data_IF_066001496097
#
_entry.id   IF_066001496097
#
_cell.length_a   1.000
_cell.length_b   1.000
_cell.length_c   1.000
_cell.angle_alpha   90.00
_cell.angle_beta   90.00
_cell.angle_gamma   90.00
#
_symmetry.space_group_name_H-M   'P 1'
#
loop_
_entity.id
_entity.type
_entity.pdbx_description
1 polymer ?
#
# COMPACT_ATOMS: atom_id res chain seq x y z
N UNK A 1 5.81 -23.11 4.09
CA UNK A 1 7.28 -23.07 3.23
C UNK A 1 7.58 -21.73 3.16
N UNK A 2 6.81 -20.69 2.40
CA UNK A 2 6.87 -19.22 2.07
C UNK A 2 6.45 -18.63 3.36
N UNK A 3 5.71 -18.84 4.25
CA UNK A 3 5.54 -17.81 5.47
C UNK A 3 7.19 -18.04 6.42
N UNK A 4 7.70 -19.56 6.21
CA UNK A 4 9.11 -19.52 6.84
C UNK A 4 10.04 -19.22 6.36
N UNK A 5 9.87 -19.07 5.16
CA UNK A 5 10.80 -18.25 4.10
C UNK A 5 10.76 -16.78 4.62
N UNK A 6 9.68 -16.51 4.38
CA UNK A 6 9.62 -14.44 4.47
C UNK A 6 9.95 -14.24 6.24
N UNK A 7 9.71 -15.34 6.94
CA UNK A 7 10.28 -14.73 8.22
C UNK A 7 12.20 -15.34 8.27
N UNK A 8 12.20 -15.81 7.88
CA UNK A 8 14.06 -16.44 8.17
C UNK A 8 14.57 -15.16 7.15
N UNK A 9 14.20 -14.58 6.24
CA UNK A 9 15.03 -13.63 5.70
C UNK A 9 14.66 -12.30 6.34
N UNK A 10 14.21 -11.95 7.47
CA UNK A 10 13.85 -11.23 8.04
C UNK A 10 14.24 -11.08 9.31
N UNK A 11 14.74 -12.49 9.72
CA UNK A 11 15.28 -12.42 10.93
C UNK A 11 16.67 -12.10 11.21
N UNK A 12 17.41 -11.58 11.63
CA UNK A 12 18.64 -10.57 11.96
C UNK A 12 19.63 -11.69 12.62
N UNK A 13 19.49 -12.71 13.14
CA UNK A 13 20.33 -13.95 13.72
C UNK A 13 20.19 -14.90 12.32
N UNK A 14 19.75 -14.83 11.12
CA UNK A 14 20.44 -15.61 10.11
C UNK A 14 20.95 -14.84 9.20
N UNK A 15 22.28 -14.96 8.47
CA UNK A 15 22.94 -14.27 7.13
C UNK A 15 22.75 -14.07 6.44
N UNK A 16 21.53 -14.72 6.10
CA UNK A 16 19.94 -14.58 5.08
C UNK A 16 20.24 -13.14 4.41
N UNK A 17 19.62 -12.20 5.50
CA UNK A 17 19.19 -11.25 5.13
C UNK A 17 20.53 -10.24 4.40
N UNK A 18 22.10 -10.41 4.87
CA UNK A 18 23.02 -10.23 4.47
C UNK A 18 23.59 -10.53 2.85
N UNK A 19 23.24 -11.81 2.69
CA UNK A 19 23.46 -12.14 1.55
C UNK A 19 22.56 -11.84 0.28
N UNK A 20 21.24 -11.68 0.72
CA UNK A 20 19.90 -11.16 -0.06
C UNK A 20 20.41 -9.52 -0.83
N UNK A 21 20.38 -9.02 0.28
CA UNK A 21 21.15 -7.37 0.05
C UNK A 21 22.53 -7.01 -0.60
N UNK A 22 23.10 -8.41 -0.87
CA UNK A 22 24.27 -7.65 -1.35
C UNK A 22 24.33 -7.76 -2.62
N UNK A 23 23.41 -8.52 -3.50
CA UNK A 23 23.16 -7.87 -5.01
C UNK A 23 21.87 -6.69 -5.26
N UNK A 24 22.97 -5.72 -5.49
CA UNK A 24 21.86 -4.60 -5.23
C UNK A 24 22.06 -3.92 -6.70
N UNK A 25 21.19 -3.32 -7.35
CA UNK A 25 21.24 -2.74 -8.64
C UNK A 25 20.97 -0.95 -8.02
N UNK A 26 21.66 -0.60 -8.29
CA UNK A 26 21.73 0.86 -7.96
C UNK A 26 21.60 2.26 -9.69
N UNK A 27 20.83 2.83 -9.68
CA UNK A 27 21.34 3.62 -10.94
C UNK A 27 21.30 4.84 -10.09
N UNK A 28 22.03 5.91 -10.30
CA UNK A 28 22.02 7.20 -10.17
C UNK A 28 22.16 8.25 -11.02
N UNK A 29 21.83 9.25 -10.90
CA UNK A 29 22.04 10.59 -11.74
C UNK A 29 20.53 10.31 -13.14
N UNK A 30 19.59 9.97 -12.71
CA UNK A 30 18.52 9.16 -13.64
C UNK A 30 18.18 10.84 -14.64
N UNK A 31 17.95 11.10 -15.72
CA UNK A 31 17.61 12.47 -16.23
C UNK A 31 18.68 13.50 -15.99
N UNK A 32 19.55 13.36 -15.51
CA UNK A 32 20.54 14.29 -15.19
C UNK A 32 20.26 15.13 -13.71
N UNK A 33 19.53 14.40 -13.03
CA UNK A 33 18.99 14.87 -11.90
C UNK A 33 20.19 14.20 -10.24
N UNK A 34 19.98 14.41 -9.36
CA UNK A 34 20.11 13.70 -8.22
C UNK A 34 19.52 12.59 -7.69
N UNK A 35 18.72 12.54 -8.51
CA UNK A 35 17.77 11.50 -8.14
C UNK A 35 18.51 9.94 -8.57
N UNK A 36 18.96 9.11 -6.96
CA UNK A 36 18.82 7.72 -7.52
C UNK A 36 18.28 7.15 -6.96
N UNK A 37 18.29 5.83 -7.52
CA UNK A 37 17.25 4.71 -7.21
C UNK A 37 18.16 3.32 -6.57
N UNK A 38 18.38 2.72 -5.93
CA UNK A 38 18.50 1.21 -5.35
C UNK A 38 18.13 0.84 -4.75
N UNK A 39 17.69 -0.88 -5.36
CA UNK A 39 16.57 -2.09 -4.96
C UNK A 39 17.75 -3.12 -5.02
N UNK A 40 17.54 -3.95 -3.70
CA UNK A 40 18.24 -5.04 -3.51
C UNK A 40 17.45 -6.14 -4.19
N UNK A 41 17.24 -6.63 -5.50
CA UNK A 41 15.79 -7.43 -5.93
C UNK A 41 15.47 -8.69 -4.88
N UNK A 42 16.86 -9.41 -4.70
CA UNK A 42 16.29 -11.07 -3.91
C UNK A 42 16.47 -10.17 -2.53
N UNK A 43 16.27 -9.73 -1.79
CA UNK A 43 15.61 -8.92 -0.48
C UNK A 43 14.27 -8.99 -0.63
N UNK A 44 13.93 -8.21 -1.83
CA UNK A 44 12.09 -8.00 -1.89
C UNK A 44 11.32 -9.60 -1.88
N UNK A 45 10.22 -9.16 -1.04
CA UNK A 45 9.40 -10.52 -0.88
C UNK A 45 9.00 -11.16 -2.29
N UNK A 46 8.91 -10.78 -3.66
CA UNK A 46 8.76 -11.39 -4.79
C UNK A 46 9.99 -12.62 -5.04
N UNK A 47 11.28 -12.48 -5.00
CA UNK A 47 11.89 -13.17 -4.83
C UNK A 47 11.70 -14.40 -4.15
N UNK A 48 11.11 -14.49 -2.56
CA UNK A 48 10.83 -15.58 -2.13
C UNK A 48 9.82 -16.46 -2.69
N UNK A 49 8.43 -15.45 -2.90
CA UNK A 49 7.51 -16.38 -4.30
C UNK A 49 8.29 -16.82 -4.83
N UNK A 50 8.91 -16.27 -6.08
CA UNK A 50 9.52 -16.96 -7.10
C UNK A 50 10.54 -18.33 -6.58
N UNK A 51 11.16 -18.35 -5.71
CA UNK A 51 11.93 -18.78 -5.35
C UNK A 51 11.00 -20.68 -4.87
N UNK A 52 9.59 -20.46 -3.99
CA UNK A 52 9.03 -21.06 -3.42
C UNK A 52 7.99 -21.89 -5.22
N UNK A 53 8.01 -20.75 -5.90
CA UNK A 53 7.26 -21.45 -7.03
C UNK A 53 7.71 -22.46 -7.80
N UNK A 54 9.39 -21.65 -7.72
CA UNK A 54 10.17 -22.58 -8.88
C UNK A 54 10.23 -23.99 -7.74
N UNK A 55 10.40 -23.92 -6.74
CA UNK A 55 10.46 -25.28 -6.06
C UNK A 55 9.21 -25.93 -6.06
N UNK A 56 8.43 -25.66 -5.91
CA UNK A 56 6.73 -25.95 -6.08
C UNK A 56 7.17 -27.29 -7.73
N UNK A 57 7.29 -26.75 -8.78
CA UNK A 57 7.52 -27.20 -10.17
C UNK A 57 8.48 -27.98 -9.68
N UNK A 58 10.00 -27.98 -8.95
CA UNK A 58 9.91 -29.40 -9.00
C UNK A 58 10.14 -29.96 -8.13
N UNK A 59 9.17 -29.82 -6.91
CA UNK A 59 8.90 -31.20 -5.84
C UNK A 59 7.69 -31.54 -6.08
N UNK A 60 6.60 -30.91 -6.83
CA UNK A 60 5.40 -31.52 -7.66
C UNK A 60 5.85 -32.16 -9.03
N UNK A 61 6.92 -32.32 -9.58
CA UNK A 61 7.22 -32.74 -10.55
C UNK A 61 6.16 -32.33 -11.61
N UNK A 62 5.93 -30.80 -11.77
CA UNK A 62 4.98 -30.46 -12.36
C UNK A 62 5.52 -30.53 -14.29
N UNK A 63 4.45 -31.00 -15.34
CA UNK A 63 5.39 -31.38 -16.59
C UNK A 63 5.35 -29.72 -17.20
N UNK A 64 6.01 -29.34 -18.35
CA UNK A 64 6.51 -28.34 -18.88
C UNK A 64 5.82 -27.31 -19.46
N UNK A 65 4.12 -28.17 -19.77
CA UNK A 65 3.20 -28.08 -20.06
C UNK A 65 2.31 -26.85 -19.09
N UNK A 66 2.45 -27.67 -18.01
CA UNK A 66 1.45 -27.04 -16.64
C UNK A 66 2.30 -26.35 -16.44
N UNK A 67 3.14 -25.69 -16.05
CA UNK A 67 4.19 -24.80 -15.82
C UNK A 67 4.33 -23.59 -16.60
N UNK A 68 4.30 -23.75 -17.84
CA UNK A 68 3.82 -22.74 -18.96
C UNK A 68 2.27 -21.94 -18.44
N UNK A 69 1.56 -23.16 -18.37
CA UNK A 69 0.20 -22.17 -18.00
C UNK A 69 0.58 -21.45 -17.01
N UNK A 70 0.57 -22.07 -15.91
CA UNK A 70 0.82 -20.98 -14.63
C UNK A 70 1.49 -19.80 -14.85
N UNK A 71 2.41 -19.62 -15.79
CA UNK A 71 3.65 -18.99 -16.21
C UNK A 71 2.71 -17.74 -16.95
N UNK A 72 1.96 -17.75 -18.17
CA UNK A 72 1.07 -17.08 -18.46
C UNK A 72 0.52 -16.56 -17.71
N UNK A 73 -0.62 -17.72 -17.27
CA UNK A 73 -1.79 -16.54 -16.17
C UNK A 73 -0.78 -15.85 -15.30
N UNK A 74 0.17 -16.19 -14.40
CA UNK A 74 1.26 -14.90 -13.88
C UNK A 74 1.29 -14.08 -14.53
N UNK A 75 2.06 -13.86 -15.76
CA UNK A 75 2.67 -13.30 -16.90
C UNK A 75 1.16 -12.01 -16.66
N UNK A 76 0.03 -12.60 -17.60
CA UNK A 76 -1.11 -11.85 -17.82
C UNK A 76 -1.43 -10.67 -16.27
N UNK A 77 -1.57 -11.51 -15.31
CA UNK A 77 -1.75 -10.47 -14.08
C UNK A 77 -0.79 -9.71 -13.80
N UNK A 78 1.05 -10.22 -13.92
CA UNK A 78 1.58 -9.05 -14.22
C UNK A 78 1.50 -7.99 -14.97
N UNK A 79 1.39 -8.03 -15.60
CA UNK A 79 1.29 -7.02 -17.30
C UNK A 79 0.05 -6.27 -16.64
N UNK A 80 -1.39 -6.37 -16.03
CA UNK A 80 -1.92 -5.40 -15.52
C UNK A 80 -1.54 -4.50 -14.41
N UNK A 81 -0.96 -5.36 -13.46
CA UNK A 81 -0.05 -4.82 -12.37
C UNK A 81 0.71 -3.80 -12.53
N UNK A 82 1.33 -4.17 -13.43
CA UNK A 82 3.12 -3.37 -13.82
C UNK A 82 2.18 -1.73 -14.92
N UNK A 83 1.43 -1.95 -15.43
CA UNK A 83 0.35 -1.08 -16.49
C UNK A 83 -0.37 0.22 -15.16
N UNK A 84 -0.82 -0.71 -13.84
CA UNK A 84 -1.32 0.26 -12.74
C UNK A 84 -0.71 1.00 -12.10
N UNK A 85 0.35 0.04 -11.45
CA UNK A 85 1.51 0.88 -10.89
C UNK A 85 2.20 1.60 -11.80
N UNK A 86 2.68 1.14 -13.02
CA UNK A 86 3.55 2.29 -13.57
C UNK A 86 2.79 3.69 -14.05
N UNK A 87 1.19 3.85 -14.17
CA UNK A 87 0.47 4.70 -13.58
C UNK A 87 0.57 5.62 -12.46
N UNK A 88 0.40 5.03 -11.27
CA UNK A 88 -0.20 5.05 -9.95
C UNK A 88 0.87 5.83 -9.39
N UNK A 89 2.33 5.11 -9.43
CA UNK A 89 3.76 5.84 -8.61
C UNK A 89 4.10 7.06 -9.14
N UNK A 90 3.83 7.49 -10.70
CA UNK A 90 4.34 8.92 -10.98
C UNK A 90 3.16 9.90 -10.23
N UNK A 91 1.96 10.03 -10.41
CA UNK A 91 0.61 10.38 -10.14
C UNK A 91 1.00 10.57 -8.47
N UNK A 92 1.14 9.69 -7.63
CA UNK A 92 1.64 10.02 -6.43
C UNK A 92 2.77 10.61 -6.28
N UNK A 93 3.87 10.66 -7.00
CA UNK A 93 4.97 11.38 -7.04
C UNK A 93 4.73 13.13 -7.14
N UNK A 94 3.82 13.43 -8.32
CA UNK A 94 3.82 14.56 -8.36
C UNK A 94 3.03 15.39 -7.47
N UNK A 95 1.80 14.28 -7.19
CA UNK A 95 0.80 14.50 -5.73
C UNK A 95 2.09 15.35 -4.51
N UNK A 96 2.71 14.58 -4.42
CA UNK A 96 3.98 15.01 -2.73
C UNK A 96 4.74 16.32 -3.19
N UNK A 97 5.40 16.12 -4.57
CA UNK A 97 6.17 16.80 -5.18
C UNK A 97 5.77 18.53 -5.60
N UNK A 98 4.00 18.40 -5.66
CA UNK A 98 3.96 19.42 -6.35
C UNK A 98 3.76 20.92 -5.54
N UNK A 99 4.95 21.11 -4.36
CA UNK A 99 5.17 22.19 -3.91
C UNK A 99 6.59 22.86 -4.27
N UNK A 100 7.26 22.00 -5.70
CA UNK A 100 8.20 22.66 -5.95
C UNK A 100 7.25 23.44 -7.78
N UNK A 101 6.83 24.51 -6.92
CA UNK A 101 5.58 24.79 -8.07
C UNK A 101 6.68 26.57 -8.12
N UNK A 102 6.32 27.32 -9.30
CA UNK A 102 6.93 28.99 -9.28
C UNK A 102 5.82 29.63 -8.53
N UNK A 103 4.43 29.29 -7.93
CA UNK A 103 3.55 29.98 -7.32
C UNK A 103 3.65 30.59 -5.98
N UNK A 104 4.76 29.78 -5.23
CA UNK A 104 5.29 29.74 -3.72
C UNK A 104 3.93 28.82 -2.81
N UNK A 105 3.16 28.20 -3.51
CA UNK A 105 2.60 27.35 -2.75
C UNK A 105 2.96 26.48 -2.23
N UNK A 106 2.29 25.55 -0.81
CA UNK A 106 2.92 24.15 -0.43
C UNK A 106 2.44 23.00 -1.21
N UNK A 107 3.22 22.33 -0.92
CA UNK A 107 2.49 20.51 -2.10
C UNK A 107 0.61 20.75 -1.48
N UNK A 108 0.39 19.93 -2.10
CA UNK A 108 -1.41 19.22 -2.41
C UNK A 108 -1.82 18.81 -0.99
N UNK A 109 -0.81 17.82 -1.25
CA UNK A 109 -1.33 17.26 0.30
C UNK A 109 -1.18 18.19 1.82
N UNK A 110 -0.14 19.05 1.02
CA UNK A 110 0.07 20.00 2.23
C UNK A 110 -1.40 21.20 2.48
N UNK A 111 -1.66 21.87 1.67
CA UNK A 111 -2.74 22.65 1.03
C UNK A 111 -4.06 22.02 1.61
N UNK A 112 -4.08 20.79 1.75
CA UNK A 112 -5.01 20.08 2.14
C UNK A 112 -5.13 19.50 3.76
N UNK A 113 -4.16 19.49 4.25
CA UNK A 113 -3.78 19.31 5.38
C UNK A 113 -4.15 20.66 6.39
N UNK A 114 -4.25 21.74 5.50
CA UNK A 114 -4.29 23.19 5.90
C UNK A 114 -5.80 23.33 6.37
N UNK A 115 -6.55 23.26 4.85
CA UNK A 115 -8.22 23.36 5.04
C UNK A 115 -8.56 22.01 6.01
N UNK A 116 -7.59 20.65 6.35
CA UNK A 116 -8.04 20.17 6.77
C UNK A 116 -8.72 20.24 8.34
N UNK A 117 -7.01 20.67 8.91
CA UNK A 117 -6.95 21.01 10.20
C UNK A 117 -8.39 22.37 10.56
N UNK A 118 -8.16 23.32 9.54
CA UNK A 118 -8.97 24.20 9.72
C UNK A 118 -10.24 24.11 9.90
N UNK A 119 -10.73 22.80 9.51
CA UNK A 119 -12.33 22.96 9.48
C UNK A 119 -12.82 21.77 10.57
N UNK A 120 -11.93 20.60 10.64
CA UNK A 120 -12.20 19.34 11.73
C UNK A 120 -11.37 19.60 12.86
N UNK A 121 -10.10 20.17 12.64
CA UNK A 121 -9.55 20.18 13.95
C UNK A 121 -9.25 19.32 14.98
N UNK A 122 -9.44 19.10 16.16
CA UNK A 122 -9.35 17.95 17.43
C UNK A 122 -10.32 17.04 17.03
N UNK A 123 -11.14 16.74 15.97
CA UNK A 123 -12.25 15.39 15.36
C UNK A 123 -11.22 15.16 14.11
N UNK A 124 -10.39 15.48 13.91
CA UNK A 124 -9.08 14.52 12.91
C UNK A 124 -9.09 13.37 13.05
N UNK A 125 -8.63 12.66 13.89
CA UNK A 125 -8.66 11.39 14.79
C UNK A 125 -9.82 10.61 13.54
N UNK A 126 -10.97 10.88 13.90
CA UNK A 126 -11.97 10.21 13.25
C UNK A 126 -12.47 10.44 11.23
N UNK A 127 -11.75 11.24 10.82
CA UNK A 127 -11.61 11.26 9.38
C UNK A 127 -10.41 10.90 8.73
N UNK A 128 -9.22 10.75 9.57
CA UNK A 128 -7.85 9.96 9.21
C UNK A 128 -8.02 8.66 8.50
N UNK A 129 -9.08 7.74 9.14
CA UNK A 129 -8.86 6.19 8.82
C UNK A 129 -9.87 5.89 7.74
N UNK A 130 -11.05 7.13 7.50
CA UNK A 130 -11.88 6.95 6.02
C UNK A 130 -10.90 7.75 5.12
N UNK A 131 -10.13 8.37 4.79
CA UNK A 131 -9.03 9.12 4.15
C UNK A 131 -7.81 7.91 4.17
N UNK A 132 -7.08 6.99 4.78
CA UNK A 132 -6.81 5.93 4.31
C UNK A 132 -7.45 4.92 3.45
N UNK A 133 -9.09 4.50 4.05
CA UNK A 133 -9.79 3.47 3.29
C UNK A 133 -10.30 4.04 1.65
N UNK A 134 -10.42 5.20 1.82
CA UNK A 134 -10.44 6.25 0.54
C UNK A 134 -9.19 5.69 -0.44
N UNK A 135 -8.23 5.90 -0.39
CA UNK A 135 -7.04 5.57 -0.83
C UNK A 135 -6.50 3.90 -1.10
N UNK A 136 -6.82 3.20 -0.25
CA UNK A 136 -6.81 2.01 -0.41
C UNK A 136 -7.68 1.63 -1.59
N UNK A 137 -9.23 1.80 -1.25
CA UNK A 137 -10.30 1.76 -2.17
C UNK A 137 -9.74 2.00 -3.90
N UNK A 138 -9.35 3.04 -4.03
CA UNK A 138 -8.73 3.83 -5.40
C UNK A 138 -7.56 2.77 -5.86
N UNK A 139 -6.58 2.50 -4.86
CA UNK A 139 -5.29 1.59 -5.00
C UNK A 139 -5.48 0.61 -5.22
N UNK A 140 -6.33 -0.46 -5.02
CA UNK A 140 -6.38 -1.76 -4.00
C UNK A 140 -4.98 -2.03 -2.91
N UNK A 141 -4.20 -1.03 -2.48
CA UNK A 141 -3.16 -1.27 -1.50
C UNK A 141 -2.65 -0.28 -0.28
N UNK A 142 -2.97 -0.69 0.74
CA UNK A 142 -2.55 -0.29 1.99
C UNK A 142 -1.64 0.64 1.62
N UNK A 143 -0.72 -0.13 1.25
CA UNK A 143 0.90 0.33 1.03
C UNK A 143 0.68 2.00 0.18
N UNK A 144 -0.33 1.88 -0.89
CA UNK A 144 -0.05 3.04 -1.99
C UNK A 144 -1.20 3.90 -0.94
N UNK A 145 -1.72 3.68 -0.38
CA UNK A 145 -2.45 4.90 0.44
C UNK A 145 -1.88 5.42 1.38
N UNK A 146 -0.82 4.87 2.21
CA UNK A 146 -0.38 4.92 3.02
C UNK A 146 0.95 6.36 2.47
N UNK A 147 1.37 5.70 1.21
CA UNK A 147 2.21 6.84 0.81
C UNK A 147 1.62 7.64 -0.07
N UNK A 148 0.45 7.43 -0.31
CA UNK A 148 -0.11 8.98 -0.47
C UNK A 148 -0.57 9.85 0.59
N UNK A 149 -1.19 9.53 1.74
CA UNK A 149 -1.86 10.43 2.51
C UNK A 149 -0.86 10.78 3.57
N UNK A 150 0.18 9.70 3.93
CA UNK A 150 0.82 9.73 5.05
C UNK A 150 1.04 11.33 6.00
N UNK A 151 1.89 12.17 4.23
CA UNK A 151 2.37 13.67 4.81
C UNK A 151 1.19 14.36 5.06
N UNK A 152 -0.48 14.11 4.48
CA UNK A 152 -1.09 14.93 4.89
C UNK A 152 -1.40 14.71 6.17
N UNK A 153 -1.64 13.50 6.71
CA UNK A 153 -2.37 13.08 7.91
C UNK A 153 -1.35 13.43 9.15
N UNK A 154 0.05 13.51 8.77
CA UNK A 154 0.95 14.02 9.87
C UNK A 154 0.87 15.94 9.59
N UNK A 155 0.76 16.01 8.67
CA UNK A 155 0.68 17.34 8.95
C UNK A 155 -1.00 18.01 9.32
N UNK A 156 -1.47 17.56 9.39
CA UNK A 156 -2.93 17.86 9.61
C UNK A 156 -3.15 17.35 11.12
N UNK A 157 -2.18 16.48 11.75
CA UNK A 157 -2.22 16.03 13.17
C UNK A 157 -1.50 17.25 14.15
N UNK A 158 -0.27 17.30 13.18
CA UNK A 158 0.99 19.00 13.54
C UNK A 158 0.00 20.33 13.97
N UNK A 159 -0.83 20.75 13.04
CA UNK A 159 -1.16 22.11 13.04
C UNK A 159 -2.44 21.69 13.42
N UNK A 160 -2.82 20.75 14.04
CA UNK A 160 -4.17 20.67 14.90
C UNK A 160 -3.67 19.98 16.35
N UNK A 161 -2.35 19.96 16.66
CA UNK A 161 -1.80 19.84 17.96
C UNK A 161 -2.35 18.53 18.64
N UNK A 162 -2.18 17.73 17.49
CA UNK A 162 -2.57 15.74 17.91
C UNK A 162 -1.52 14.86 17.79
N UNK A 163 -1.68 14.21 18.54
CA UNK A 163 0.10 12.94 18.13
C UNK A 163 -0.16 11.86 16.71
N UNK A 164 0.52 13.04 16.34
CA UNK A 164 0.77 12.41 14.34
C UNK A 164 1.09 10.56 14.57
N UNK A 165 1.11 10.28 15.74
CA UNK A 165 1.69 8.64 15.81
C UNK A 165 0.22 8.29 15.57
N UNK A 166 -0.31 9.11 16.75
CA UNK A 166 -2.00 8.10 17.01
C UNK A 166 -2.69 8.23 15.35
N UNK A 167 -2.46 9.69 14.69
CA UNK A 167 -3.60 9.48 13.38
C UNK A 167 -2.75 8.52 12.33
N UNK A 168 -1.48 8.55 12.29
CA UNK A 168 -1.18 8.06 11.29
C UNK A 168 -1.48 6.37 11.54
N UNK A 169 -1.43 6.50 12.94
CA UNK A 169 -1.72 4.34 13.00
C UNK A 169 -3.29 4.37 12.80
N UNK A 170 -4.32 5.23 12.80
CA UNK A 170 -5.52 5.47 12.25
C UNK A 170 -5.84 5.44 10.90
N UNK A 171 -5.11 6.03 9.94
CA UNK A 171 -4.82 6.02 8.66
C UNK A 171 -4.05 4.58 8.42
N UNK A 172 -3.30 3.87 8.30
CA UNK A 172 -2.96 2.59 8.33
C UNK A 172 -4.20 1.48 8.71
N UNK A 173 -5.08 1.61 9.36
CA UNK A 173 -5.96 0.98 9.90
C UNK A 173 -7.41 1.15 8.75
N UNK A 174 -7.29 2.24 8.82
CA UNK A 174 -8.39 2.80 7.57
C UNK A 174 -7.62 2.14 6.23
N UNK A 175 -6.52 2.27 5.90
CA UNK A 175 -6.01 2.02 4.52
C UNK A 175 -6.11 0.26 4.53
N UNK A 176 -5.66 -0.20 5.46
CA UNK A 176 -6.44 -2.37 5.74
C UNK A 176 -8.03 -2.23 5.34
N UNK A 177 -8.94 -1.02 6.24
CA UNK A 177 -10.37 -1.64 5.80
C UNK A 177 -10.28 -1.46 4.36
N UNK A 178 -10.03 -0.36 3.70
CA UNK A 178 -10.66 0.23 2.32
C UNK A 178 -9.94 -0.76 1.33
N UNK A 179 -8.84 -1.95 1.40
CA UNK A 179 -8.96 -3.04 0.84
C UNK A 179 -10.25 -4.15 0.89
N UNK A 180 -11.22 -4.01 1.51
CA UNK A 180 -12.36 -4.75 1.28
C UNK A 180 -13.46 -4.63 0.43
N UNK A 181 -12.90 -3.16 0.12
CA UNK A 181 -14.44 -2.17 -0.74
C UNK A 181 -13.70 -2.21 -2.67
N UNK A 182 -12.44 -2.30 -2.28
CA UNK A 182 -11.61 -2.06 -3.40
C UNK A 182 -11.84 -3.07 -4.67
N UNK A 183 -12.02 -2.13 -5.74
CA UNK A 183 -12.25 -3.30 -7.31
C UNK A 183 -11.27 -4.07 -7.40
N UNK A 184 -10.17 -3.74 -7.40
CA UNK A 184 -9.01 -4.51 -8.07
C UNK A 184 -8.60 -5.80 -6.40
N UNK A 185 -9.12 -5.54 -5.31
CA UNK A 185 -8.92 -6.99 -4.75
C UNK A 185 -10.35 -7.67 -4.55
N UNK A 186 -11.42 -7.02 -4.80
CA UNK A 186 -12.67 -7.64 -4.98
C UNK A 186 -13.05 -8.51 -6.31
N UNK A 187 -12.16 -7.91 -7.54
CA UNK A 187 -12.31 -8.74 -9.01
C UNK A 187 -11.26 -10.13 -8.59
N UNK A 188 -9.97 -9.93 -7.98
CA UNK A 188 -9.25 -10.63 -7.81
C UNK A 188 -9.61 -11.73 -7.19
N UNK A 189 -10.32 -11.32 -5.61
CA UNK A 189 -11.07 -12.41 -5.07
C UNK A 189 -11.98 -13.32 -5.55
N UNK A 190 -12.83 -12.65 -6.58
CA UNK A 190 -14.76 -13.10 -6.71
C UNK A 190 -13.93 -13.94 -7.96
N UNK A 191 -12.33 -14.11 -8.89
CA UNK A 191 -12.10 -15.14 -9.89
C UNK A 191 -11.85 -16.11 -9.11
N UNK A 192 -11.13 -16.13 -7.96
CA UNK A 192 -11.07 -17.33 -7.39
C UNK A 192 -11.80 -18.36 -6.81
N UNK A 193 -12.79 -17.52 -6.07
CA UNK A 193 -14.02 -18.13 -5.95
C UNK A 193 -15.53 -18.03 -6.65
N UNK A 194 -14.94 -18.17 -7.94
CA UNK A 194 -16.41 -18.10 -9.22
C UNK A 194 -17.34 -17.07 -9.09
N UNK A 195 -17.11 -15.81 -8.59
CA UNK A 195 -17.96 -15.55 -8.44
C UNK A 195 -17.74 -13.72 -9.23
N UNK A 196 -17.46 -14.52 -10.42
CA UNK A 196 -16.88 -13.07 -11.32
C UNK A 196 -18.32 -12.17 -11.98
N UNK A 197 -18.74 -11.19 -12.36
CA UNK A 197 -19.71 -10.20 -12.71
C UNK A 197 -20.41 -9.78 -11.44
N UNK A 198 -20.26 -10.40 -9.97
CA UNK A 198 -20.87 -9.89 -8.80
C UNK A 198 -20.22 -9.07 -8.08
N UNK A 199 -18.97 -8.69 -8.61
CA UNK A 199 -18.00 -7.34 -7.52
C UNK A 199 -19.08 -6.29 -6.92
N UNK A 200 -20.25 -5.77 -7.54
CA UNK A 200 -21.00 -4.47 -7.10
C UNK A 200 -21.22 -5.67 -6.00
N UNK A 201 -22.04 -6.78 -6.02
CA UNK A 201 -23.18 -7.00 -4.98
C UNK A 201 -22.15 -7.41 -3.71
N UNK A 202 -20.67 -7.90 -4.03
CA UNK A 202 -19.42 -8.04 -2.76
C UNK A 202 -19.40 -6.84 -2.17
N UNK A 203 -18.97 -6.01 -3.32
CA UNK A 203 -18.74 -4.34 -2.40
C UNK A 203 -20.01 -3.89 -2.06
N UNK A 204 -20.53 -3.61 -2.13
CA UNK A 204 -22.00 -3.26 -1.33
C UNK A 204 -22.22 -3.94 -0.30
N UNK A 205 -21.62 -5.32 0.35
CA UNK A 205 -21.94 -6.07 1.10
C UNK A 205 -20.60 -5.98 2.27
N UNK A 206 -19.61 -5.47 1.57
CA UNK A 206 -18.10 -5.65 2.49
C UNK A 206 -17.96 -3.81 2.72
N UNK A 207 -18.82 -2.89 2.26
CA UNK A 207 -19.11 -1.38 2.63
C UNK A 207 -19.18 -1.44 3.87
N UNK A 208 -20.12 -1.49 4.70
CA UNK A 208 -20.88 -1.93 5.97
C UNK A 208 -20.07 -2.13 7.07
N UNK A 209 -19.53 -3.69 6.73
CA UNK A 209 -17.84 -3.76 7.74
C UNK A 209 -16.74 -2.46 7.37
N UNK A 210 -16.74 -2.75 6.30
CA UNK A 210 -15.41 -1.33 6.11
C UNK A 210 -15.97 -0.44 6.90
N UNK A 211 -17.26 0.65 6.95
CA UNK A 211 -17.62 1.67 7.49
C UNK A 211 -17.55 1.77 8.94
N UNK A 212 -17.92 0.16 9.69
CA UNK A 212 -17.38 0.37 10.76
C UNK A 212 -16.41 -0.04 11.29
N UNK A 213 -15.67 -0.77 10.67
CA UNK A 213 -14.02 -0.74 10.94
C UNK A 213 -13.50 1.06 11.23
N UNK A 214 -13.48 1.43 9.89
CA UNK A 214 -13.06 2.77 10.02
C UNK A 214 -13.47 3.78 11.07
N UNK A 215 -15.37 3.59 11.40
CA UNK A 215 -15.41 4.30 12.28
C UNK A 215 -15.01 3.98 13.47
N UNK A 216 -14.67 2.82 14.21
CA UNK A 216 -14.54 2.31 15.18
C UNK A 216 -12.62 2.61 15.50
N UNK A 217 -12.43 2.38 14.39
CA UNK A 217 -10.80 2.81 15.03
C UNK A 217 -10.77 4.58 14.79
N UNK A 218 -11.35 5.15 14.13
CA UNK A 218 -11.75 7.28 14.19
C UNK A 218 -11.77 7.02 16.08
N UNK A 219 -12.87 6.07 16.03
CA UNK A 219 -13.27 6.65 17.55
C UNK A 219 -12.38 6.13 18.83
N UNK A 220 -11.56 4.83 18.37
CA UNK A 220 -10.04 4.53 19.16
C UNK A 220 -9.41 5.59 19.55
N UNK A 221 -8.92 5.96 18.03
CA UNK A 221 -8.22 7.23 17.80
C UNK A 221 -8.41 8.59 18.52
N UNK A 222 -9.29 8.68 18.51
CA UNK A 222 -9.85 10.19 19.29
C UNK A 222 -10.11 9.70 20.56
N UNK A 223 -10.45 8.74 21.04
CA UNK A 223 -9.76 8.40 22.61
C UNK A 223 -8.81 8.43 23.55
N UNK A 224 -7.68 7.25 22.55
CA UNK A 224 -6.09 7.90 22.74
C UNK A 224 -5.59 9.73 22.28
N UNK A 225 -6.25 10.18 21.88
CA UNK A 225 -5.67 11.47 21.12
C UNK A 225 -6.29 12.23 22.83
N UNK A 226 -7.73 12.39 22.92
CA UNK A 226 -8.06 12.84 24.09
C UNK A 226 -7.87 12.84 25.81
N UNK A 227 -6.74 11.13 26.06
CA UNK A 227 -6.20 10.52 26.89
C UNK A 227 -4.57 10.82 27.28
N UNK A 228 -3.67 11.37 25.95
CA UNK A 228 -2.53 11.91 26.03
C UNK A 228 -2.60 13.26 26.14
#
# INVERSE_FOLDING_TARGET
>A
LLAALLVATRLDVLPLKGWLQAVTISATGILGTDIGVSVAPLYLPGAGFVAVALAAIVFFRMGSWQAGIALRDAGRVLIGSALALGAAVPMVRVFIQSGVNDAGLASMPMELAIVAADSVGGAWPLVAPLVGAMGAFLSGSATFSNMMFALLQFSAADRAGLSETTVLAAQMLGANAGNMVSVVNVVAAAAVVGLLRQEGAIIRFTLLPMLYYTTAAGLLALAFVAAS
#
